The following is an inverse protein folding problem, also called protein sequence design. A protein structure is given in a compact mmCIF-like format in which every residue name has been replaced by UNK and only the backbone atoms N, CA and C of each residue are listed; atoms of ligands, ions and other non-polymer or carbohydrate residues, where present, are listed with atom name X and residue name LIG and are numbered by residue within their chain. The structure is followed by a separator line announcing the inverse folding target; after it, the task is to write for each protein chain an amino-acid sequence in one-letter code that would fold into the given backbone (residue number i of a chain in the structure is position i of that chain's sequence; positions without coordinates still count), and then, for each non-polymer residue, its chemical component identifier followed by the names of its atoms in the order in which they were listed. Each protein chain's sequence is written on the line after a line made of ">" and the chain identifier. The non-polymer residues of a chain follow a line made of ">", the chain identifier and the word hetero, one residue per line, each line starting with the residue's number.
data_IF_310276981302
#
_entry.id   IF_310276981302
#
_cell.length_a   1.000
_cell.length_b   1.000
_cell.length_c   1.000
_cell.angle_alpha   90.00
_cell.angle_beta   90.00
_cell.angle_gamma   90.00
#
_symmetry.space_group_name_H-M   'P 1'
#
loop_
_entity.id
_entity.type
_entity.pdbx_description
1 polymer ?
#
# COMPACT_ATOMS: atom_id res chain seq x y z
N UNK A 1 -27.51 51.27 -46.02
CA UNK A 1 -26.62 51.50 -44.95
C UNK A 1 -26.86 49.95 -43.90
N UNK A 2 -26.06 48.73 -44.24
CA UNK A 2 -26.50 48.11 -43.64
C UNK A 2 -25.81 47.80 -42.64
N UNK A 3 -26.30 47.12 -41.25
CA UNK A 3 -25.13 47.62 -40.36
C UNK A 3 -24.69 45.63 -39.54
N UNK A 4 -23.60 45.30 -40.30
CA UNK A 4 -23.32 44.22 -39.52
C UNK A 4 -22.80 43.84 -38.48
N UNK A 5 -23.91 43.58 -37.98
CA UNK A 5 -23.19 43.05 -36.11
C UNK A 5 -22.41 41.83 -35.76
N UNK A 6 -20.94 42.22 -36.29
CA UNK A 6 -19.90 40.58 -36.15
C UNK A 6 -20.47 40.28 -34.38
N UNK A 7 -20.77 39.19 -34.12
CA UNK A 7 -20.77 38.21 -33.03
C UNK A 7 -19.59 37.43 -32.88
N UNK A 8 -18.54 38.17 -31.65
CA UNK A 8 -17.23 37.43 -31.70
C UNK A 8 -17.74 36.19 -30.84
N UNK A 9 -17.54 35.03 -31.33
CA UNK A 9 -17.51 33.43 -30.74
C UNK A 9 -16.45 33.31 -30.14
N UNK A 10 -15.79 33.87 -28.39
CA UNK A 10 -14.65 33.39 -28.00
C UNK A 10 -15.10 31.71 -27.76
N UNK A 11 -14.30 31.05 -28.62
CA UNK A 11 -14.19 29.74 -28.18
C UNK A 11 -13.18 29.48 -27.17
N UNK A 12 -14.07 28.97 -25.63
CA UNK A 12 -13.15 28.88 -24.56
C UNK A 12 -12.84 27.42 -25.01
N UNK A 13 -11.13 27.46 -24.86
CA UNK A 13 -10.54 25.74 -25.11
C UNK A 13 -10.56 25.44 -23.75
N UNK A 14 -11.43 24.40 -23.82
CA UNK A 14 -11.80 23.22 -22.73
C UNK A 14 -10.30 22.95 -22.92
N UNK A 15 -9.24 22.87 -21.59
CA UNK A 15 -8.35 21.87 -21.82
C UNK A 15 -8.23 20.82 -21.06
N UNK A 16 -8.37 19.53 -21.76
CA UNK A 16 -8.37 18.40 -21.77
C UNK A 16 -7.24 17.88 -20.89
N UNK A 17 -6.63 18.06 -19.64
CA UNK A 17 -5.91 17.55 -18.80
C UNK A 17 -5.90 15.91 -18.89
N UNK A 18 -4.92 15.51 -19.36
CA UNK A 18 -3.80 14.15 -19.25
C UNK A 18 -3.59 13.99 -20.57
N UNK A 19 -1.82 13.79 -21.45
CA UNK A 19 -0.92 13.79 -22.46
C UNK A 19 -1.15 12.11 -22.57
N UNK A 20 -1.63 11.42 -21.26
CA UNK A 20 -1.34 9.87 -21.76
C UNK A 20 -2.96 9.29 -21.68
N UNK A 21 -3.96 9.99 -21.96
CA UNK A 21 -5.01 9.01 -22.62
C UNK A 21 -5.47 9.80 -23.44
N UNK A 22 -5.83 9.87 -25.00
CA UNK A 22 -6.66 10.05 -25.78
C UNK A 22 -8.55 9.37 -25.35
N UNK A 23 -9.43 10.67 -25.84
CA UNK A 23 -10.62 10.45 -25.53
C UNK A 23 -11.00 9.10 -26.13
N UNK A 24 -10.52 9.07 -27.19
CA UNK A 24 -10.96 7.34 -27.89
C UNK A 24 -10.30 6.13 -27.33
N UNK A 25 -9.05 6.90 -26.33
CA UNK A 25 -8.88 5.07 -25.32
C UNK A 25 -9.72 4.88 -24.13
N UNK A 26 -10.26 5.99 -23.26
CA UNK A 26 -11.47 5.80 -22.46
C UNK A 26 -12.57 5.21 -22.88
N UNK A 27 -13.00 4.60 -23.36
CA UNK A 27 -14.26 3.97 -24.00
C UNK A 27 -13.99 2.70 -24.96
N UNK A 28 -12.49 2.24 -24.62
CA UNK A 28 -12.51 0.83 -25.46
C UNK A 28 -12.43 -0.17 -23.94
N UNK A 29 -13.28 -1.07 -23.98
CA UNK A 29 -13.63 -1.81 -22.90
C UNK A 29 -12.38 -2.81 -22.81
N UNK A 30 -12.10 -3.08 -21.49
CA UNK A 30 -10.62 -4.09 -21.59
C UNK A 30 -11.40 -5.31 -21.54
N UNK A 31 -10.69 -6.09 -22.65
CA UNK A 31 -11.44 -7.91 -22.47
C UNK A 31 -11.32 -8.23 -21.81
N UNK A 32 -12.14 -9.28 -21.22
CA UNK A 32 -12.51 -9.88 -20.08
C UNK A 32 -12.94 -11.21 -20.40
N UNK A 33 -11.31 -11.67 -20.78
CA UNK A 33 -11.56 -13.64 -20.97
C UNK A 33 -10.92 -13.56 -19.35
N UNK A 34 -11.93 -14.01 -17.96
CA UNK A 34 -11.69 -14.52 -17.01
C UNK A 34 -10.18 -15.91 -17.06
N UNK A 35 -9.28 -15.51 -16.80
CA UNK A 35 -8.09 -16.82 -16.69
C UNK A 35 -8.26 -17.38 -15.64
N UNK A 36 -8.51 -18.67 -15.63
CA UNK A 36 -8.68 -19.78 -14.74
C UNK A 36 -7.37 -20.39 -14.33
N UNK A 37 -6.09 -19.44 -14.94
CA UNK A 37 -5.38 -20.40 -14.50
C UNK A 37 -5.08 -21.17 -13.29
N UNK A 38 -4.41 -22.19 -13.72
CA UNK A 38 -4.12 -22.64 -12.30
C UNK A 38 -2.91 -22.71 -11.81
N UNK A 39 -1.97 -23.13 -10.65
CA UNK A 39 -0.91 -23.11 -9.97
C UNK A 39 0.22 -24.01 -10.66
N UNK A 40 1.47 -22.89 -11.44
CA UNK A 40 2.38 -23.78 -11.80
C UNK A 40 2.05 -23.71 -13.76
N UNK A 41 0.97 -22.98 -14.11
CA UNK A 41 0.73 -22.53 -15.55
C UNK A 41 1.07 -21.29 -15.93
N UNK A 42 2.19 -21.29 -16.87
CA UNK A 42 2.47 -20.04 -17.45
C UNK A 42 1.46 -19.36 -18.12
N UNK A 43 1.21 -18.12 -17.52
CA UNK A 43 0.60 -16.81 -17.72
C UNK A 43 1.42 -16.25 -19.14
N UNK A 44 0.99 -15.94 -20.25
CA UNK A 44 1.03 -15.06 -21.13
C UNK A 44 0.87 -13.60 -21.06
N UNK A 45 1.94 -13.31 -20.85
CA UNK A 45 1.85 -11.64 -20.35
C UNK A 45 3.32 -11.04 -21.09
N UNK A 46 2.63 -10.18 -21.79
CA UNK A 46 3.49 -9.11 -22.79
C UNK A 46 4.10 -8.16 -22.40
N UNK A 47 4.92 -8.09 -21.17
CA UNK A 47 5.75 -7.50 -20.66
C UNK A 47 7.04 -8.11 -20.62
N UNK A 48 8.39 -7.06 -20.17
CA UNK A 48 9.89 -7.49 -19.74
C UNK A 48 9.63 -7.81 -18.45
N UNK A 49 8.98 -7.59 -17.43
CA UNK A 49 8.86 -7.79 -16.35
C UNK A 49 7.49 -7.53 -15.41
N UNK A 50 7.48 -8.43 -14.05
CA UNK A 50 6.06 -8.84 -13.78
C UNK A 50 6.13 -8.95 -12.42
N UNK A 51 5.45 -8.97 -11.63
CA UNK A 51 5.05 -9.63 -10.29
C UNK A 51 3.77 -9.95 -9.69
N UNK A 52 3.09 -10.45 -8.99
CA UNK A 52 1.96 -10.67 -8.28
C UNK A 52 2.10 -10.92 -6.75
N UNK A 53 1.98 -9.97 -5.91
CA UNK A 53 2.31 -10.28 -4.22
C UNK A 53 1.49 -10.14 -3.60
N UNK A 54 1.26 -10.66 -2.02
CA UNK A 54 0.26 -10.13 -1.12
C UNK A 54 0.57 -9.34 -0.30
N UNK A 55 0.33 -8.07 -0.17
CA UNK A 55 1.07 -6.95 0.43
C UNK A 55 1.36 -7.28 1.87
N UNK A 56 0.56 -7.82 2.79
CA UNK A 56 0.57 -8.14 4.21
C UNK A 56 1.60 -9.28 4.56
N UNK A 57 1.48 -10.43 3.30
CA UNK A 57 2.80 -11.29 3.79
C UNK A 57 4.28 -10.75 3.38
N UNK A 58 3.88 -10.02 2.00
CA UNK A 58 4.97 -9.60 1.05
C UNK A 58 5.38 -10.91 0.36
N UNK A 59 4.20 -12.11 0.36
CA UNK A 59 4.50 -13.67 -0.14
C UNK A 59 4.42 -13.08 -1.95
N UNK A 60 5.64 -13.50 -3.02
CA UNK A 60 5.24 -13.23 -4.20
C UNK A 60 4.62 -14.51 -4.52
N UNK A 61 3.39 -14.46 -5.36
CA UNK A 61 2.69 -15.31 -5.69
C UNK A 61 3.12 -15.81 -6.96
N UNK A 62 3.35 -14.93 -8.18
CA UNK A 62 3.84 -15.13 -9.34
C UNK A 62 5.11 -14.27 -9.83
N UNK A 63 6.04 -14.31 -10.67
CA UNK A 63 6.77 -13.07 -10.80
C UNK A 63 7.22 -13.91 -12.04
N UNK A 64 7.92 -12.56 -13.10
CA UNK A 64 9.29 -13.51 -14.33
C UNK A 64 9.38 -11.53 -14.56
N UNK A 65 11.54 -11.78 -14.28
CA UNK A 65 11.84 -11.22 -14.67
C UNK A 65 11.87 -9.97 -13.47
N UNK A 66 11.29 -10.32 -12.25
CA UNK A 66 10.92 -9.18 -11.41
C UNK A 66 12.10 -8.12 -10.91
N UNK A 67 13.19 -8.29 -10.94
CA UNK A 67 14.51 -7.95 -10.59
C UNK A 67 15.26 -6.86 -10.97
N UNK A 68 14.85 -7.18 -12.48
CA UNK A 68 15.02 -6.34 -14.09
C UNK A 68 15.21 -5.19 -14.14
N UNK A 69 16.19 -4.39 -13.76
CA UNK A 69 16.13 -2.74 -13.79
C UNK A 69 15.59 -1.79 -14.63
N UNK A 70 14.52 -1.53 -14.13
CA UNK A 70 13.93 -0.42 -15.45
C UNK A 70 13.67 0.52 -15.53
N UNK A 71 13.07 1.60 -16.25
CA UNK A 71 12.69 2.83 -16.10
C UNK A 71 11.13 2.77 -15.40
N UNK A 72 11.01 3.28 -14.44
CA UNK A 72 9.48 3.33 -13.76
C UNK A 72 8.67 4.12 -14.59
N UNK A 73 8.68 4.98 -15.55
CA UNK A 73 8.06 6.44 -15.77
C UNK A 73 7.08 6.73 -14.30
N UNK A 74 5.65 7.07 -14.75
CA UNK A 74 4.97 7.62 -13.34
C UNK A 74 4.70 6.38 -12.37
N UNK A 75 5.29 5.45 -12.30
CA UNK A 75 4.93 4.26 -11.66
C UNK A 75 6.24 5.03 -10.33
N UNK A 76 6.84 5.99 -10.27
CA UNK A 76 7.60 6.83 -9.54
C UNK A 76 6.77 7.83 -8.66
N UNK A 77 5.69 8.14 -8.64
CA UNK A 77 4.37 8.96 -8.13
C UNK A 77 4.06 7.64 -6.61
N UNK A 78 4.24 6.74 -6.95
CA UNK A 78 3.84 5.64 -5.44
C UNK A 78 4.77 6.09 -4.70
N UNK A 79 6.03 6.86 -4.59
CA UNK A 79 6.98 6.59 -3.33
C UNK A 79 6.77 7.95 -2.88
N UNK A 80 6.10 9.16 -3.83
CA UNK A 80 5.72 10.64 -3.31
C UNK A 80 4.73 10.53 -2.41
N UNK A 81 3.42 9.67 -3.13
CA UNK A 81 2.22 9.39 -2.51
C UNK A 81 2.71 8.59 -1.35
N UNK A 82 3.37 8.04 -1.24
CA UNK A 82 3.95 7.38 0.47
C UNK A 82 4.38 8.50 1.64
N UNK A 83 5.40 9.13 0.94
CA UNK A 83 5.92 9.66 1.76
C UNK A 83 4.14 10.93 2.31
N UNK A 84 3.36 11.77 1.36
CA UNK A 84 2.82 12.09 1.73
C UNK A 84 2.22 11.65 2.88
N UNK A 85 1.26 10.60 2.46
CA UNK A 85 0.32 9.58 3.79
C UNK A 85 1.01 9.57 4.49
N UNK A 86 2.26 9.43 4.84
CA UNK A 86 2.92 9.35 5.77
C UNK A 86 3.16 10.60 6.83
N UNK A 87 3.09 11.57 6.07
CA UNK A 87 3.32 13.29 6.55
C UNK A 87 1.90 13.49 7.51
N UNK A 88 0.93 13.28 6.46
CA UNK A 88 -0.60 13.22 7.12
C UNK A 88 -0.51 12.44 8.43
N UNK A 89 -0.17 11.18 8.59
CA UNK A 89 -0.35 10.11 9.61
C UNK A 89 0.06 10.69 10.48
N UNK A 90 1.58 11.21 10.89
CA UNK A 90 2.41 12.05 12.00
C UNK A 90 1.54 13.52 11.94
N UNK A 91 1.00 13.96 11.52
CA UNK A 91 0.08 14.98 11.59
C UNK A 91 1.24 16.48 11.29
N UNK A 92 2.26 16.32 10.42
CA UNK A 92 3.13 17.00 9.82
C UNK A 92 2.41 17.93 8.94
N UNK A 93 1.56 17.69 8.31
CA UNK A 93 0.49 18.07 7.30
C UNK A 93 -1.02 17.66 7.24
N UNK A 94 -1.69 18.46 6.94
CA UNK A 94 -3.15 17.92 7.06
C UNK A 94 -3.90 18.25 5.46
N UNK A 95 -5.56 17.53 5.14
CA UNK A 95 -5.89 17.74 3.76
C UNK A 95 -6.09 19.28 3.15
N UNK A 96 -6.37 19.96 4.33
CA UNK A 96 -6.46 21.59 4.50
C UNK A 96 -5.40 22.03 4.27
N UNK A 97 -4.38 22.38 4.68
CA UNK A 97 -3.01 22.58 4.03
C UNK A 97 -2.92 23.24 2.97
N UNK A 98 -2.73 24.57 2.51
CA UNK A 98 -2.56 25.10 1.47
C UNK A 98 -1.34 25.26 1.10
N UNK A 99 -1.19 24.94 -0.12
CA UNK A 99 0.14 24.63 -0.74
C UNK A 99 -0.12 26.04 -1.80
N UNK A 100 1.22 26.78 -2.19
CA UNK A 100 1.11 27.60 -3.16
C UNK A 100 2.05 27.43 -3.89
N UNK A 101 2.29 26.37 -5.62
CA UNK A 101 2.82 26.50 -6.63
C UNK A 101 4.02 26.97 -6.33
N UNK A 102 4.95 26.85 -6.55
CA UNK A 102 6.23 27.25 -7.11
C UNK A 102 6.69 26.99 -8.69
N UNK A 103 7.18 28.31 -8.96
CA UNK A 103 8.25 28.40 -10.86
C UNK A 103 8.34 27.13 -11.46
N UNK A 104 9.02 26.45 -10.59
CA UNK A 104 9.89 25.33 -10.19
C UNK A 104 8.47 23.86 -10.88
N UNK A 105 7.55 24.09 -10.02
CA UNK A 105 6.17 22.73 -9.81
C UNK A 105 5.91 23.35 -11.39
N UNK A 106 5.81 24.56 -11.79
CA UNK A 106 4.74 25.16 -12.66
C UNK A 106 5.21 24.95 -14.01
N UNK A 107 6.81 24.56 -14.21
CA UNK A 107 7.63 24.23 -15.35
C UNK A 107 8.01 22.87 -15.80
N UNK A 108 6.92 22.39 -14.66
CA UNK A 108 7.03 20.02 -15.14
C UNK A 108 6.61 20.23 -16.27
N UNK A 109 6.97 18.95 -17.00
CA UNK A 109 6.32 18.61 -18.36
C UNK A 109 5.52 17.49 -18.30
N UNK A 110 5.16 16.76 -19.19
CA UNK A 110 4.65 15.69 -19.07
C UNK A 110 2.84 16.20 -18.98
N UNK A 111 2.12 14.94 -17.73
CA UNK A 111 0.77 15.14 -16.94
C UNK A 111 0.64 16.05 -16.35
N UNK A 112 -0.50 17.01 -16.92
CA UNK A 112 -0.22 18.03 -15.59
C UNK A 112 -1.91 18.60 -15.35
N UNK A 113 -1.80 19.18 -14.33
CA UNK A 113 -3.42 20.10 -13.88
C UNK A 113 -2.97 21.43 -14.43
N UNK A 114 -1.63 22.06 -14.92
CA UNK A 114 -1.34 23.55 -15.52
C UNK A 114 -1.47 24.48 -14.40
N UNK A 115 -0.76 24.08 -13.49
CA UNK A 115 -0.78 24.86 -11.82
C UNK A 115 0.08 26.44 -12.83
N UNK A 116 -0.33 27.25 -11.80
CA UNK A 116 0.41 28.85 -12.18
C UNK A 116 0.97 29.08 -11.39
N UNK A 117 2.59 29.75 -11.48
CA UNK A 117 3.28 30.47 -10.30
C UNK A 117 2.35 31.33 -9.04
N UNK A 118 2.07 30.94 -8.29
CA UNK A 118 1.67 31.26 -6.85
C UNK A 118 -0.02 30.87 -7.12
N UNK A 119 -0.41 30.37 -7.82
CA UNK A 119 -1.60 29.42 -7.69
C UNK A 119 -1.80 28.49 -6.25
N UNK A 120 -2.43 28.66 -5.12
CA UNK A 120 -2.99 28.08 -4.18
C UNK A 120 -3.66 26.92 -4.33
N UNK A 121 -3.45 25.98 -4.08
CA UNK A 121 -4.57 24.38 -4.02
C UNK A 121 -4.00 23.68 -2.55
N UNK A 122 -5.15 22.93 -1.91
CA UNK A 122 -4.89 21.98 -0.55
C UNK A 122 -4.26 20.66 -0.99
N UNK A 123 -3.87 20.28 0.15
CA UNK A 123 -3.04 19.03 -0.04
C UNK A 123 -4.21 18.06 -0.65
N UNK A 124 -5.40 18.41 -0.25
CA UNK A 124 -6.14 17.06 -0.63
C UNK A 124 -6.68 17.34 -2.11
N UNK A 125 -6.63 18.52 -3.13
CA UNK A 125 -6.79 18.81 -4.55
C UNK A 125 -5.37 18.59 -5.52
N UNK A 126 -4.43 18.60 -4.28
CA UNK A 126 -3.22 18.05 -4.88
C UNK A 126 -2.85 16.64 -5.12
N UNK A 127 -3.58 15.88 -3.83
CA UNK A 127 -3.59 14.59 -3.92
C UNK A 127 -4.50 13.93 -5.17
N UNK A 128 -5.35 14.55 -5.15
CA UNK A 128 -6.38 13.98 -6.47
C UNK A 128 -5.85 14.21 -7.71
N UNK A 129 -5.26 15.39 -8.13
CA UNK A 129 -4.30 15.80 -9.80
C UNK A 129 -3.05 14.69 -9.55
N UNK A 130 -2.46 14.45 -8.54
CA UNK A 130 -1.67 13.28 -8.39
C UNK A 130 -1.99 11.74 -8.79
N UNK A 131 -2.58 11.50 -8.29
CA UNK A 131 -3.09 10.08 -8.19
C UNK A 131 -4.09 9.82 -9.37
N UNK A 132 -5.14 10.53 -10.00
CA UNK A 132 -5.83 10.40 -10.91
C UNK A 132 -5.55 11.05 -12.19
N UNK A 133 -5.28 12.41 -12.75
CA UNK A 133 -4.60 12.43 -13.89
C UNK A 133 -3.03 12.27 -13.59
N UNK A 134 -2.25 11.77 -12.72
CA UNK A 134 -1.17 12.17 -12.80
C UNK A 134 -0.03 13.26 -12.86
N UNK A 135 -0.46 14.05 -12.24
CA UNK A 135 0.10 15.17 -12.92
C UNK A 135 1.35 16.09 -11.99
N UNK A 136 2.09 15.93 -12.68
CA UNK A 136 3.58 16.10 -12.47
C UNK A 136 3.57 17.71 -11.54
N UNK A 137 3.40 18.63 -12.03
CA UNK A 137 3.22 19.68 -11.28
C UNK A 137 2.85 19.67 -9.64
N UNK A 138 1.54 19.14 -10.06
CA UNK A 138 0.93 18.93 -8.36
C UNK A 138 1.64 18.05 -7.51
N UNK A 139 2.58 16.87 -8.22
CA UNK A 139 3.38 16.07 -7.44
C UNK A 139 4.89 16.85 -6.60
N UNK A 140 5.31 17.62 -7.75
CA UNK A 140 6.23 18.02 -7.44
C UNK A 140 6.27 19.05 -6.14
N UNK A 141 4.93 20.07 -6.32
CA UNK A 141 4.43 21.00 -4.96
C UNK A 141 4.59 19.66 -3.84
N UNK A 142 3.47 19.30 -3.97
CA UNK A 142 3.79 18.36 -2.36
C UNK A 142 4.82 17.81 -2.12
N UNK A 143 5.86 17.47 -2.93
CA UNK A 143 7.30 17.46 -2.38
C UNK A 143 7.80 18.07 -2.19
N UNK A 144 7.61 19.56 -2.44
CA UNK A 144 8.36 20.75 -2.14
C UNK A 144 8.00 21.52 -0.86
N UNK A 145 6.37 21.27 -0.40
CA UNK A 145 5.56 21.22 0.74
C UNK A 145 6.67 20.47 1.97
N UNK A 146 7.06 19.04 1.60
CA UNK A 146 7.52 18.37 2.31
C UNK A 146 8.80 18.50 3.07
N UNK A 147 9.97 19.07 1.95
CA UNK A 147 11.01 18.76 1.64
C UNK A 147 12.15 20.47 1.55
N UNK A 148 11.04 21.34 1.07
CA UNK A 148 11.60 22.52 0.90
C UNK A 148 11.77 22.48 -0.43
N UNK A 149 12.20 21.37 -1.37
CA UNK A 149 12.67 21.66 -3.16
C UNK A 149 12.21 20.03 -3.29
N UNK A 150 12.26 20.15 -4.77
CA UNK A 150 12.32 19.02 -5.24
C UNK A 150 13.85 17.61 -4.84
N UNK A 151 15.08 18.33 -4.96
CA UNK A 151 16.28 17.84 -4.86
C UNK A 151 15.90 17.39 -3.10
N UNK A 152 15.40 17.86 -2.35
CA UNK A 152 15.52 17.37 -0.92
C UNK A 152 14.27 16.00 -0.53
N UNK A 153 13.13 16.22 -1.09
CA UNK A 153 12.18 15.22 -1.66
C UNK A 153 12.58 13.99 -1.99
N UNK A 154 13.69 13.84 -3.16
CA UNK A 154 14.36 12.67 -3.99
C UNK A 154 14.97 12.54 -2.69
N UNK A 155 15.75 13.22 -2.14
CA UNK A 155 16.58 12.71 -1.09
C UNK A 155 15.68 12.14 -0.07
N UNK A 156 14.97 12.84 0.44
CA UNK A 156 14.44 11.39 1.17
C UNK A 156 13.10 10.32 0.84
N UNK A 157 12.55 10.23 -0.73
CA UNK A 157 12.39 9.05 -1.74
C UNK A 157 13.34 7.68 -1.69
N UNK A 158 14.87 8.00 -1.69
CA UNK A 158 15.70 7.39 -1.88
C UNK A 158 16.12 6.62 -0.29
N UNK A 159 15.93 7.65 0.75
CA UNK A 159 16.63 7.01 1.93
C UNK A 159 15.23 6.09 2.60
N UNK A 160 13.59 6.70 1.64
CA UNK A 160 13.09 5.69 2.38
C UNK A 160 12.76 4.26 1.39
N UNK A 161 13.21 4.36 -0.17
CA UNK A 161 13.65 3.07 -0.80
C UNK A 161 14.28 1.84 -0.01
N UNK A 162 15.56 3.24 0.40
CA UNK A 162 16.55 2.20 1.64
C UNK A 162 15.96 1.77 2.55
N UNK A 163 15.16 2.40 3.22
CA UNK A 163 14.90 1.58 4.41
C UNK A 163 13.53 0.41 4.50
N UNK A 164 12.77 0.48 2.83
CA UNK A 164 11.83 -0.84 2.54
C UNK A 164 12.81 -1.88 1.87
N UNK A 165 13.87 -1.53 1.69
CA UNK A 165 14.84 -2.72 1.38
C UNK A 165 14.47 -2.90 -0.52
N UNK A 166 14.40 -1.68 -0.66
CA UNK A 166 14.37 -1.50 -2.65
C UNK A 166 15.67 -1.57 -2.60
N UNK A 167 16.41 -2.26 -2.83
CA UNK A 167 18.12 -2.41 -2.86
C UNK A 167 18.20 -1.72 -4.66
N UNK A 168 17.19 -2.08 -5.55
CA UNK A 168 17.45 -1.97 -6.96
C UNK A 168 16.93 -0.72 -7.15
N UNK A 169 15.89 0.26 -6.73
CA UNK A 169 15.58 1.67 -6.99
C UNK A 169 16.45 2.66 -6.85
N UNK A 170 16.49 3.89 -7.80
CA UNK A 170 17.38 4.93 -7.49
C UNK A 170 15.94 5.53 -8.01
N UNK A 171 15.99 6.91 -7.60
CA UNK A 171 14.85 7.87 -8.09
C UNK A 171 16.03 9.26 -7.87
N UNK A 172 15.61 9.93 -9.13
CA UNK A 172 16.27 11.19 -9.76
C UNK A 172 15.53 12.59 -9.71
N UNK A 173 14.26 12.32 -10.06
CA UNK A 173 12.92 13.40 -9.87
C UNK A 173 11.89 12.36 -9.23
N UNK A 174 10.70 13.61 -8.63
CA UNK A 174 9.44 12.35 -8.02
C UNK A 174 8.51 12.38 -8.80
N UNK A 175 8.80 13.01 -10.47
CA UNK A 175 7.61 12.63 -10.90
C UNK A 175 7.84 11.11 -11.66
N UNK A 176 9.17 11.02 -12.57
CA UNK A 176 9.26 9.89 -13.16
C UNK A 176 9.39 10.05 -14.39
N UNK A 177 9.89 11.06 -14.58
CA UNK A 177 10.41 11.70 -15.93
C UNK A 177 11.73 11.08 -16.19
N UNK A 178 11.93 10.66 -17.52
CA UNK A 178 13.19 9.90 -17.81
C UNK A 178 14.70 10.67 -17.59
N UNK A 179 15.29 10.16 -16.79
CA UNK A 179 16.40 10.77 -16.15
C UNK A 179 17.58 9.16 -16.34
N UNK A 180 18.48 9.62 -16.53
CA UNK A 180 20.03 8.44 -16.36
C UNK A 180 19.52 8.01 -14.94
N UNK A 181 19.79 6.72 -14.83
CA UNK A 181 20.19 6.40 -13.34
C UNK A 181 18.72 5.65 -12.89
N UNK A 182 18.03 6.80 -13.12
CA UNK A 182 16.16 6.67 -12.50
C UNK A 182 15.49 5.44 -12.56
N UNK A 183 15.98 4.51 -12.36
CA UNK A 183 15.49 2.48 -12.36
C UNK A 183 14.99 2.31 -11.02
N UNK A 184 13.75 1.30 -11.46
CA UNK A 184 13.70 0.00 -10.39
C UNK A 184 13.09 -1.34 -10.96
N UNK A 185 12.80 -1.96 -10.16
CA UNK A 185 12.11 -3.09 -10.26
C UNK A 185 10.73 -3.54 -10.17
N UNK A 186 10.05 -4.93 -10.58
CA UNK A 186 8.72 -5.04 -10.47
C UNK A 186 8.75 -5.56 -9.13
N UNK A 187 9.64 -5.83 -8.41
CA UNK A 187 9.34 -6.31 -7.12
C UNK A 187 9.84 -5.25 -5.97
N UNK A 188 10.64 -4.32 -6.50
CA UNK A 188 10.89 -3.15 -5.58
C UNK A 188 9.31 -1.97 -5.57
N UNK A 189 8.61 -2.14 -6.56
CA UNK A 189 7.90 -1.05 -7.07
C UNK A 189 6.53 -1.91 -6.15
N UNK A 190 6.74 -3.60 -6.28
CA UNK A 190 5.15 -4.31 -5.64
C UNK A 190 5.69 -3.57 -3.85
N UNK A 191 6.87 -3.97 -3.19
CA UNK A 191 7.05 -3.67 -1.81
C UNK A 191 6.47 -2.03 -1.62
N UNK A 192 6.72 -0.73 -2.46
CA UNK A 192 6.75 0.24 -2.03
C UNK A 192 4.92 0.80 -2.45
N UNK A 193 4.12 -0.08 -2.84
CA UNK A 193 2.78 -0.45 -3.48
C UNK A 193 2.06 -0.74 -2.48
N UNK A 194 2.49 -2.01 -1.78
CA UNK A 194 2.33 -2.58 -0.52
C UNK A 194 2.16 -1.72 1.15
N UNK A 195 3.39 -0.85 0.96
CA UNK A 195 3.38 -0.03 2.00
C UNK A 195 2.25 1.45 1.87
N UNK A 196 2.22 1.88 0.80
CA UNK A 196 1.21 2.97 0.14
C UNK A 196 -0.08 2.70 0.82
N UNK A 197 -0.44 1.38 0.19
CA UNK A 197 -1.99 0.63 0.18
C UNK A 197 -2.86 0.46 1.76
N UNK A 198 -1.89 0.38 2.80
CA UNK A 198 -1.80 0.08 4.52
C UNK A 198 -2.53 1.50 4.56
N UNK A 199 -1.91 2.83 3.90
CA UNK A 199 -2.62 3.76 4.19
C UNK A 199 -4.20 4.41 3.64
N UNK A 200 -4.94 3.50 4.36
CA UNK A 200 -6.57 3.58 3.79
C UNK A 200 -6.54 4.89 3.09
N UNK A 201 -6.29 6.30 3.53
CA UNK A 201 -6.59 7.53 2.64
C UNK A 201 -6.50 7.41 1.30
N UNK A 202 -5.31 6.47 0.82
CA UNK A 202 -5.28 6.35 -0.27
C UNK A 202 -6.04 5.69 -1.47
N UNK A 203 -6.91 5.27 -0.62
CA UNK A 203 -7.94 4.56 -1.34
C UNK A 203 -9.14 5.41 -2.00
N UNK A 204 -9.28 6.73 -0.85
CA UNK A 204 -10.37 7.66 -1.12
C UNK A 204 -9.68 8.83 -3.04
N UNK A 205 -8.69 8.50 -3.06
CA UNK A 205 -8.48 8.97 -4.34
C UNK A 205 -7.76 7.69 -5.45
N UNK A 206 -7.40 6.43 -5.28
CA UNK A 206 -7.05 5.63 -5.79
C UNK A 206 -7.98 4.69 -6.44
N UNK A 207 -9.26 4.98 -6.29
CA UNK A 207 -10.61 4.20 -6.38
C UNK A 207 -11.79 5.07 -7.57
N UNK A 208 -11.36 6.30 -7.31
CA UNK A 208 -11.89 7.50 -7.90
C UNK A 208 -11.73 7.02 -9.58
N UNK A 209 -12.93 7.24 -10.58
CA UNK A 209 -12.76 6.85 -11.87
C UNK A 209 -12.67 8.63 -12.49
N UNK A 210 -13.47 9.53 -11.82
CA UNK A 210 -13.25 10.74 -12.49
C UNK A 210 -13.44 11.80 -11.37
N UNK A 211 -13.20 12.89 -11.40
CA UNK A 211 -13.16 14.36 -10.37
C UNK A 211 -13.11 15.21 -11.14
N UNK A 212 -13.16 16.34 -10.50
CA UNK A 212 -12.44 17.82 -11.26
C UNK A 212 -11.83 18.37 -9.86
N UNK A 213 -11.27 19.81 -10.51
CA UNK A 213 -10.47 20.68 -9.41
C UNK A 213 -10.89 22.05 -9.91
N UNK A 214 -10.97 23.09 -9.07
CA UNK A 214 -11.15 24.93 -9.27
C UNK A 214 -12.70 25.07 -9.78
N UNK A 215 -13.50 24.43 -8.93
CA UNK A 215 -14.78 24.07 -9.04
C UNK A 215 -16.22 23.58 -10.38
N UNK A 216 -14.96 22.70 -10.75
CA UNK A 216 -15.47 21.77 -11.82
C UNK A 216 -15.17 22.67 -13.38
N UNK A 217 -14.01 23.34 -13.55
CA UNK A 217 -12.89 24.14 -14.32
C UNK A 217 -12.15 22.79 -14.58
N UNK A 218 -11.47 22.19 -14.09
CA UNK A 218 -10.55 21.05 -14.97
C UNK A 218 -11.02 19.81 -14.04
N UNK A 219 -11.59 19.04 -15.40
CA UNK A 219 -11.68 17.58 -15.01
C UNK A 219 -10.38 16.97 -14.83
N UNK A 220 -10.80 15.58 -14.23
CA UNK A 220 -9.79 14.88 -14.13
C UNK A 220 -10.13 13.56 -14.42
N UNK A 221 -9.72 12.49 -15.10
CA UNK A 221 -9.48 11.30 -15.22
C UNK A 221 -8.62 10.22 -15.25
N UNK A 222 -8.54 9.36 -14.30
CA UNK A 222 -8.38 8.42 -13.91
C UNK A 222 -7.32 7.74 -14.75
N UNK A 223 -6.15 7.52 -14.93
CA UNK A 223 -5.59 6.81 -15.89
C UNK A 223 -5.14 5.94 -15.70
N UNK A 224 -5.40 4.96 -14.44
CA UNK A 224 -6.05 3.05 -14.08
C UNK A 224 -7.18 2.73 -14.94
N UNK A 225 -7.47 2.58 -15.74
CA UNK A 225 -8.48 2.08 -16.70
C UNK A 225 -9.39 1.01 -16.07
N UNK A 226 -8.62 0.13 -14.80
CA UNK A 226 -9.01 -1.03 -14.43
C UNK A 226 -10.19 -0.54 -12.96
N UNK A 227 -10.05 0.62 -12.47
CA UNK A 227 -10.80 1.44 -11.44
C UNK A 227 -12.47 1.33 -12.17
N UNK A 228 -12.27 1.51 -13.25
CA UNK A 228 -13.56 1.65 -13.91
C UNK A 228 -14.05 -0.04 -14.65
N UNK A 229 -12.98 -0.81 -15.18
CA UNK A 229 -13.64 -2.23 -15.45
C UNK A 229 -12.79 -3.56 -15.12
N UNK A 230 -12.54 -3.56 -13.88
CA UNK A 230 -11.91 -4.50 -12.98
C UNK A 230 -12.32 -4.82 -11.73
N UNK A 231 -13.64 -5.53 -11.29
CA UNK A 231 -14.14 -5.31 -9.69
C UNK A 231 -13.04 -6.10 -8.64
N UNK A 232 -13.13 -4.52 -8.08
CA UNK A 232 -12.57 -4.74 -6.51
C UNK A 232 -11.26 -4.00 -6.81
N UNK A 233 -11.11 -3.23 -7.93
CA UNK A 233 -9.94 -2.44 -8.23
C UNK A 233 -9.76 -1.36 -6.63
N UNK A 234 -8.43 -1.46 -6.17
CA UNK A 234 -8.20 -0.52 -4.81
C UNK A 234 -7.07 0.92 -5.47
N UNK A 235 -6.68 0.87 -6.55
CA UNK A 235 -5.61 1.10 -7.12
C UNK A 235 -4.67 0.57 -8.19
N UNK A 236 -3.60 1.19 -8.86
CA UNK A 236 -2.81 2.42 -7.64
C UNK A 236 -2.83 3.41 -8.87
N UNK A 237 -1.69 3.39 -9.59
CA UNK A 237 -0.79 3.91 -10.21
C UNK A 237 -0.59 3.68 -12.12
N UNK A 238 -0.29 4.22 -13.04
CA UNK A 238 0.04 4.11 -14.31
C UNK A 238 1.51 4.99 -14.45
N UNK A 239 2.28 4.52 -15.63
CA UNK A 239 3.25 5.22 -15.90
C UNK A 239 3.60 4.85 -17.68
N UNK A 240 3.81 6.01 -18.13
CA UNK A 240 4.25 5.90 -19.76
C UNK A 240 5.63 7.19 -19.93
N UNK A 241 6.27 6.55 -20.82
CA UNK A 241 7.65 7.17 -21.57
C UNK A 241 7.56 6.21 -22.75
N UNK A 242 8.73 7.44 -23.43
CA UNK A 242 9.37 6.46 -24.36
C UNK A 242 10.16 5.13 -24.57
N UNK A 243 10.50 5.45 -23.25
CA UNK A 243 11.66 4.65 -22.63
C UNK A 243 11.40 3.36 -22.35
N UNK A 244 10.33 3.97 -20.80
CA UNK A 244 9.83 2.43 -19.54
C UNK A 244 8.62 2.32 -20.78
N UNK A 245 8.10 2.63 -21.37
CA UNK A 245 6.78 2.17 -22.33
C UNK A 245 5.77 2.15 -21.08
N UNK A 246 5.00 1.08 -21.19
CA UNK A 246 3.71 0.84 -20.73
C UNK A 246 3.58 0.03 -19.36
N UNK A 247 4.09 0.88 -17.77
CA UNK A 247 3.70 0.21 -16.62
C UNK A 247 2.73 0.25 -16.11
N UNK A 248 2.18 0.05 -14.98
CA UNK A 248 1.29 -0.12 -13.93
C UNK A 248 1.47 -1.12 -12.64
N UNK A 249 1.43 -0.38 -11.62
CA UNK A 249 1.36 -0.94 -10.30
C UNK A 249 -0.44 -1.04 -10.15
N UNK A 250 -1.01 -2.12 -10.00
CA UNK A 250 -2.85 -2.09 -9.62
C UNK A 250 -2.67 -2.80 -8.60
N UNK A 251 -3.34 -2.67 -8.12
CA UNK A 251 -4.43 -3.30 -6.47
C UNK A 251 -5.25 -3.57 -6.54
N UNK A 252 -5.74 -4.47 -5.99
CA UNK A 252 -7.49 -5.16 -5.67
C UNK A 252 -8.00 -6.09 -4.72
N UNK A 253 -8.87 -5.87 -4.39
CA UNK A 253 -8.97 -6.92 -3.43
C UNK A 253 -10.52 -7.30 -3.07
N UNK A 254 -10.82 -8.56 -2.74
CA UNK A 254 -12.14 -9.53 -2.88
C UNK A 254 -11.87 -10.32 -1.79
N UNK A 255 -13.09 -10.61 -1.09
CA UNK A 255 -12.94 -11.13 0.22
C UNK A 255 -12.10 -11.32 1.01
N UNK A 256 -11.12 -10.21 1.62
CA UNK A 256 -10.66 -9.48 2.39
C UNK A 256 -9.22 -10.13 1.87
N UNK A 257 -8.96 -10.76 0.36
CA UNK A 257 -7.91 -10.80 -0.01
C UNK A 257 -6.99 -9.44 -0.68
N UNK A 258 -6.53 -8.59 -0.28
CA UNK A 258 -5.59 -7.53 -1.14
C UNK A 258 -4.65 -8.16 -2.11
N UNK A 259 -4.20 -7.90 -3.20
CA UNK A 259 -3.11 -8.03 -4.21
C UNK A 259 -2.51 -6.75 -4.49
N UNK A 260 -1.08 -7.00 -5.16
CA UNK A 260 -0.13 -5.81 -6.01
C UNK A 260 -0.05 -6.64 -6.87
N UNK A 261 -0.62 -6.09 -8.47
CA UNK A 261 0.26 -6.59 -9.54
C UNK A 261 1.40 -5.70 -10.09
N UNK A 262 1.78 -5.37 -10.66
CA UNK A 262 3.23 -4.50 -10.95
C UNK A 262 3.55 -5.58 -12.39
N UNK A 263 3.58 -4.62 -13.38
CA UNK A 263 3.78 -4.69 -15.00
C UNK A 263 4.89 -3.54 -15.30
N UNK A 264 5.77 -4.04 -15.53
CA UNK A 264 6.67 -3.15 -16.43
C UNK A 264 7.04 -3.12 -17.98
N UNK A 265 6.89 -1.91 -18.42
CA UNK A 265 7.51 -2.18 -19.96
C UNK A 265 6.78 -3.60 -20.67
N UNK A 266 5.67 -3.07 -20.99
CA UNK A 266 4.45 -3.45 -21.68
C UNK A 266 4.28 -2.96 -23.08
N UNK A 267 4.12 -3.38 -24.06
CA UNK A 267 4.47 -3.18 -25.18
C UNK A 267 3.57 -1.98 -26.18
N UNK A 268 2.25 -2.16 -25.42
CA UNK A 268 1.24 -1.20 -25.32
C UNK A 268 0.45 -1.29 -24.19
N UNK A 269 -0.56 0.22 -24.07
CA UNK A 269 -1.09 0.18 -23.03
C UNK A 269 -2.51 -0.98 -22.72
N UNK A 270 -2.55 -1.66 -23.49
CA UNK A 270 -3.61 -2.68 -23.48
C UNK A 270 -2.86 -3.74 -22.30
N UNK A 271 -1.59 -4.25 -23.17
CA UNK A 271 -0.66 -5.41 -22.17
C UNK A 271 -0.40 -5.10 -21.16
N UNK A 272 -0.37 -4.01 -20.23
CA UNK A 272 0.26 -3.51 -19.05
C UNK A 272 -1.35 -3.70 -18.60
N UNK A 273 -2.37 -3.30 -18.81
CA UNK A 273 -3.85 -3.59 -18.31
C UNK A 273 -4.20 -5.27 -18.65
N UNK A 274 -4.00 -5.83 -19.59
CA UNK A 274 -4.22 -7.61 -19.70
C UNK A 274 -3.38 -7.83 -18.88
N UNK A 275 -1.91 -7.95 -18.70
CA UNK A 275 -0.97 -8.24 -17.99
C UNK A 275 -1.23 -8.29 -16.17
N UNK A 276 -1.98 -7.25 -16.10
CA UNK A 276 -2.29 -6.75 -14.30
C UNK A 276 -3.46 -7.50 -14.40
N UNK A 277 -4.64 -8.13 -15.13
CA UNK A 277 -5.80 -8.46 -14.72
C UNK A 277 -5.41 -10.08 -14.57
N UNK A 278 -4.26 -10.43 -15.73
CA UNK A 278 -4.21 -11.94 -15.52
C UNK A 278 -3.22 -12.28 -14.31
N UNK A 279 -2.58 -11.68 -13.53
CA UNK A 279 -1.82 -11.52 -12.44
C UNK A 279 -3.08 -11.45 -11.01
N UNK A 280 -3.94 -10.41 -11.41
CA UNK A 280 -4.33 -10.46 -10.29
C UNK A 280 -5.97 -11.60 -10.42
N UNK A 281 -6.02 -11.94 -11.44
CA UNK A 281 -7.32 -12.69 -11.49
C UNK A 281 -6.61 -14.16 -11.08
N UNK A 282 -5.10 -14.55 -11.48
CA UNK A 282 -4.55 -15.94 -11.11
C UNK A 282 -4.32 -15.90 -9.77
N UNK A 283 -4.05 -14.90 -9.12
CA UNK A 283 -3.91 -14.49 -7.21
C UNK A 283 -5.79 -14.83 -6.82
N UNK A 284 -6.75 -14.50 -6.75
CA UNK A 284 -8.27 -14.62 -6.87
C UNK A 284 -8.52 -16.13 -6.94
N UNK A 285 -8.08 -16.84 -7.97
CA UNK A 285 -8.54 -17.67 -8.43
C UNK A 285 -7.90 -18.85 -7.59
N UNK A 286 -6.20 -18.54 -7.16
CA UNK A 286 -5.74 -19.83 -6.49
C UNK A 286 -5.16 -19.39 -4.98
N UNK A 287 -5.67 -18.68 -4.58
CA UNK A 287 -5.51 -18.38 -2.81
C UNK A 287 -6.63 -17.49 -2.23
N UNK A 288 -6.38 -17.58 -1.19
CA UNK A 288 -7.94 -16.99 -0.50
C UNK A 288 -6.78 -16.35 0.87
N UNK A 289 -7.24 -15.49 1.67
CA UNK A 289 -7.17 -14.75 2.93
C UNK A 289 -7.72 -15.33 4.06
N UNK A 290 -7.23 -15.47 5.44
CA UNK A 290 -7.69 -15.62 6.61
C UNK A 290 -7.25 -15.19 7.82
N UNK A 291 -8.00 -14.63 8.43
CA UNK A 291 -7.37 -14.00 9.90
C UNK A 291 -7.67 -15.06 10.85
N UNK A 292 -6.61 -16.12 11.45
CA UNK A 292 -7.19 -16.95 12.62
C UNK A 292 -6.90 -15.99 14.23
N UNK A 293 -8.14 -16.64 14.71
CA UNK A 293 -8.07 -15.89 16.07
C UNK A 293 -7.22 -17.04 16.80
N UNK A 294 -6.54 -16.46 18.14
CA UNK A 294 -6.30 -17.36 18.82
C UNK A 294 -7.34 -18.07 19.93
N UNK A 295 -8.42 -17.53 20.00
CA UNK A 295 -9.73 -17.98 20.79
C UNK A 295 -9.10 -18.68 22.11
N UNK A 296 -7.82 -18.02 22.30
CA UNK A 296 -7.89 -18.72 23.84
C UNK A 296 -8.01 -17.38 25.02
N UNK A 297 -9.50 -17.68 25.45
CA UNK A 297 -9.88 -16.60 26.46
C UNK A 297 -9.02 -16.69 27.85
N UNK A 298 -10.08 -15.77 28.67
CA UNK A 298 -9.25 -15.58 30.02
C UNK A 298 -8.93 -17.01 30.60
N UNK A 299 -7.67 -17.50 31.28
CA UNK A 299 -7.59 -18.95 31.44
C UNK A 299 -6.69 -18.89 33.06
N UNK A 300 -6.41 -19.70 33.78
CA UNK A 300 -5.51 -19.58 34.58
C UNK A 300 -4.12 -20.66 34.01
N UNK A 301 -2.96 -20.26 34.09
CA UNK A 301 -1.53 -20.84 34.10
C UNK A 301 -1.09 -21.18 35.73
N UNK A 302 -0.21 -22.51 35.93
CA UNK A 302 0.08 -22.81 37.21
C UNK A 302 1.54 -22.37 37.08
N UNK A 303 2.62 -21.57 38.06
CA UNK A 303 3.55 -21.00 37.66
C UNK A 303 4.27 -21.26 39.44
N UNK A 304 5.53 -21.38 39.03
CA UNK A 304 6.02 -21.53 40.46
C UNK A 304 6.83 -20.43 41.03
N UNK A 305 7.10 -20.47 42.69
CA UNK A 305 7.69 -19.64 43.29
C UNK A 305 6.60 -18.21 43.31
N UNK A 306 5.72 -18.34 43.31
CA UNK A 306 4.55 -16.70 43.36
C UNK A 306 3.86 -17.03 44.45
N UNK A 307 3.74 -15.64 44.99
CA UNK A 307 2.31 -15.56 46.38
C UNK A 307 1.17 -16.14 45.94
N UNK A 308 1.10 -16.27 44.06
CA UNK A 308 -0.33 -17.13 43.85
C UNK A 308 0.42 -18.07 43.13
N UNK A 309 -0.38 -19.60 43.00
CA UNK A 309 0.24 -20.23 42.37
C UNK A 309 -0.40 -20.85 41.28
N UNK A 310 -1.38 -19.50 40.82
CA UNK A 310 -2.00 -19.58 39.35
C UNK A 310 -1.68 -17.83 38.78
N UNK A 311 -1.46 -17.71 37.30
CA UNK A 311 -1.16 -16.39 37.13
C UNK A 311 -2.83 -16.70 35.78
N UNK A 312 -3.35 -15.35 35.69
CA UNK A 312 -4.56 -14.97 34.71
C UNK A 312 -4.12 -15.01 33.51
N UNK A 313 -3.90 -15.13 32.34
CA UNK A 313 -3.57 -15.57 30.95
C UNK A 313 -4.57 -15.14 29.47
N UNK A 314 -4.50 -14.68 29.27
CA UNK A 314 -4.98 -14.35 27.23
C UNK A 314 -4.15 -14.76 26.45
N UNK A 315 -4.91 -14.78 25.22
CA UNK A 315 -4.08 -14.64 23.97
C UNK A 315 -4.88 -13.55 23.01
N UNK A 316 -4.98 -12.68 23.02
CA UNK A 316 -5.72 -11.66 22.53
C UNK A 316 -4.77 -11.05 21.06
N UNK A 317 -5.23 -11.48 19.77
CA UNK A 317 -4.79 -11.86 18.54
C UNK A 317 -5.36 -12.70 17.54
N UNK A 318 -4.83 -12.14 16.29
CA UNK A 318 -4.74 -12.88 15.24
C UNK A 318 -3.42 -13.06 14.59
N UNK A 319 -3.56 -14.41 13.30
CA UNK A 319 -2.70 -14.41 12.30
C UNK A 319 -2.96 -14.43 11.25
N UNK A 320 -2.74 -13.34 10.45
CA UNK A 320 -3.43 -13.73 8.82
C UNK A 320 -2.36 -14.00 7.97
N UNK A 321 -2.98 -15.52 7.46
CA UNK A 321 -2.97 -16.23 6.63
C UNK A 321 -3.18 -16.23 4.98
N UNK A 322 -2.42 -16.66 4.14
CA UNK A 322 -2.57 -16.29 2.92
C UNK A 322 -2.63 -18.25 2.66
N UNK A 323 -3.51 -18.59 2.31
CA UNK A 323 -3.89 -20.05 2.16
C UNK A 323 -3.58 -19.99 0.39
N UNK A 324 -3.04 -21.06 0.07
CA UNK A 324 -3.93 -21.63 -1.14
C UNK A 324 -4.34 -22.58 -1.20
N UNK A 325 -5.68 -22.05 -2.51
CA UNK A 325 -6.90 -23.26 -2.29
C UNK A 325 -6.71 -24.21 -2.94
N UNK A 326 -5.26 -25.30 -3.14
CA UNK A 326 -4.97 -26.64 -3.44
C UNK A 326 -4.48 -27.54 -2.00
N UNK A 327 -4.18 -26.35 -1.46
CA UNK A 327 -3.52 -26.55 -0.04
C UNK A 327 -4.71 -27.18 0.96
N UNK A 328 -4.16 -27.64 2.02
CA UNK A 328 -5.34 -28.73 2.93
C UNK A 328 -5.99 -27.13 3.89
N UNK A 329 -6.74 -26.84 4.20
CA UNK A 329 -7.86 -25.82 4.90
C UNK A 329 -7.17 -26.14 6.30
N UNK A 330 -6.51 -27.21 6.42
CA UNK A 330 -6.13 -28.14 7.98
C UNK A 330 -5.75 -26.75 8.86
N UNK A 331 -6.42 -26.20 9.70
CA UNK A 331 -5.65 -25.34 10.32
C UNK A 331 -5.93 -25.90 11.78
N UNK A 332 -4.89 -26.10 12.50
CA UNK A 332 -4.77 -26.47 14.03
C UNK A 332 -4.10 -25.60 14.64
N UNK A 333 -4.89 -25.42 15.52
CA UNK A 333 -4.09 -24.48 16.82
C UNK A 333 -3.60 -25.07 18.49
N UNK A 334 -2.16 -24.98 18.47
CA UNK A 334 -1.54 -25.78 19.57
C UNK A 334 -1.06 -24.96 20.51
N UNK A 335 -1.70 -25.09 21.51
CA UNK A 335 -0.58 -23.88 22.75
C UNK A 335 0.32 -24.99 22.92
N UNK A 336 1.48 -23.77 23.05
CA UNK A 336 2.40 -24.21 23.81
C UNK A 336 2.91 -23.24 24.74
N UNK A 337 3.53 -23.58 26.08
CA UNK A 337 3.67 -22.50 27.04
C UNK A 337 5.59 -22.63 27.50
N UNK A 338 6.29 -21.43 27.70
CA UNK A 338 7.04 -21.51 28.19
C UNK A 338 7.60 -22.30 29.70
N UNK A 339 8.98 -22.91 29.49
CA UNK A 339 9.26 -23.78 30.33
C UNK A 339 9.46 -22.93 31.62
N UNK A 340 9.65 -23.48 32.81
CA UNK A 340 9.89 -23.01 34.11
C UNK A 340 9.15 -21.43 34.34
N UNK A 341 7.67 -21.18 34.13
CA UNK A 341 7.40 -19.78 34.36
C UNK A 341 7.51 -19.70 36.05
N UNK A 342 8.32 -18.59 36.50
CA UNK A 342 8.20 -18.36 38.10
C UNK A 342 8.11 -17.06 37.68
N UNK A 343 7.49 -16.47 39.15
CA UNK A 343 7.39 -15.67 39.81
C UNK A 343 8.52 -14.81 39.93
N UNK A 344 8.84 -13.14 39.75
CA UNK A 344 8.04 -12.51 39.81
C UNK A 344 7.44 -12.60 38.57
N UNK A 345 6.35 -12.18 38.03
CA UNK A 345 6.19 -12.00 36.15
C UNK A 345 4.84 -10.62 36.51
N UNK A 346 4.99 -9.91 35.70
CA UNK A 346 4.27 -8.81 35.19
C UNK A 346 3.45 -8.83 34.24
N UNK A 347 2.05 -7.85 34.36
CA UNK A 347 1.21 -7.70 33.32
C UNK A 347 1.63 -7.30 32.08
N UNK A 348 1.48 -8.59 31.15
CA UNK A 348 2.04 -8.39 29.80
C UNK A 348 2.89 -9.35 29.55
N UNK A 349 3.62 -9.91 30.34
CA UNK A 349 5.25 -11.12 30.09
C UNK A 349 4.16 -12.19 29.54
N UNK A 350 5.66 -12.43 28.35
CA UNK A 350 4.71 -13.37 27.30
C UNK A 350 5.00 -14.61 28.56
N UNK A 351 3.93 -15.54 28.25
CA UNK A 351 3.90 -16.90 29.15
C UNK A 351 4.14 -18.03 28.42
N UNK A 352 3.55 -18.12 26.92
CA UNK A 352 3.95 -19.16 25.75
C UNK A 352 3.07 -18.58 24.61
N UNK A 353 2.40 -19.49 23.63
CA UNK A 353 2.33 -19.02 22.67
C UNK A 353 1.44 -19.98 22.16
N UNK A 354 0.17 -19.25 21.25
CA UNK A 354 -0.71 -20.46 20.45
C UNK A 354 -0.15 -20.37 19.06
N UNK A 355 0.09 -21.44 18.59
CA UNK A 355 1.29 -21.93 17.37
C UNK A 355 -0.20 -22.40 16.44
N UNK A 356 -0.47 -21.89 15.13
CA UNK A 356 -1.05 -22.00 14.63
C UNK A 356 -0.38 -22.29 12.96
N UNK A 357 -1.18 -23.85 13.08
CA UNK A 357 0.12 -25.01 11.84
C UNK A 357 -1.36 -25.01 10.89
N UNK A 358 -0.54 -24.89 9.56
CA UNK A 358 -1.19 -25.52 8.42
C UNK A 358 -0.46 -27.20 7.95
N UNK A 359 -0.82 -27.96 8.26
CA UNK A 359 -0.56 -29.57 8.32
C UNK A 359 0.17 -29.40 9.50
N UNK A 360 1.43 -29.73 8.85
CA UNK A 360 2.72 -30.14 9.67
C UNK A 360 3.59 -28.43 9.87
N UNK A 361 3.53 -27.50 8.53
CA UNK A 361 3.99 -26.41 8.66
C UNK A 361 3.79 -25.08 9.72
N UNK A 362 4.30 -24.94 10.64
CA UNK A 362 4.12 -23.60 11.60
C UNK A 362 3.41 -22.37 10.70
N UNK A 363 2.75 -21.83 10.84
CA UNK A 363 2.42 -20.61 9.55
C UNK A 363 2.04 -18.85 10.48
N UNK A 364 2.28 -19.55 11.91
CA UNK A 364 2.39 -18.21 12.68
C UNK A 364 1.87 -18.72 14.08
N UNK A 365 2.01 -17.61 14.93
CA UNK A 365 2.00 -18.01 16.69
C UNK A 365 1.62 -16.35 16.91
N UNK A 366 0.62 -16.71 18.15
CA UNK A 366 0.06 -15.49 18.85
C UNK A 366 0.52 -15.65 20.47
N UNK A 367 1.26 -14.39 20.93
CA UNK A 367 1.59 -14.33 22.51
C UNK A 367 0.68 -14.88 23.45
N UNK A 368 0.74 -15.64 24.31
CA UNK A 368 -0.39 -15.99 25.77
C UNK A 368 0.41 -15.30 26.78
N UNK A 369 -0.33 -13.60 27.18
CA UNK A 369 0.06 -12.82 28.01
C UNK A 369 -0.68 -12.70 29.25
N UNK A 370 0.34 -12.55 30.66
CA UNK A 370 -0.02 -12.38 31.84
C UNK A 370 -1.01 -11.16 31.79
N UNK A 371 -2.44 -11.38 32.39
CA UNK A 371 -3.63 -10.56 32.49
C UNK A 371 -3.08 -9.49 33.83
N UNK A 372 -1.99 -10.11 35.12
CA UNK A 372 -1.95 -9.90 36.09
C UNK A 372 -0.44 -9.53 36.71
N UNK A 373 -0.28 -8.75 37.80
CA UNK A 373 0.93 -9.16 38.10
C UNK A 373 1.28 -10.35 39.37
N UNK A 374 2.52 -10.64 39.20
CA UNK A 374 2.17 -11.92 40.31
C UNK A 374 4.06 -11.83 41.04
N UNK A 375 3.92 -11.97 42.51
CA UNK A 375 5.02 -11.16 43.15
C UNK A 375 5.89 -12.44 43.54
N UNK A 376 6.94 -12.49 43.78
CA UNK A 376 7.96 -13.75 43.90
C UNK A 376 7.67 -13.93 45.33
N UNK A 377 7.03 -14.83 45.60
CA UNK A 377 7.21 -15.44 47.62
C UNK A 377 8.48 -15.55 47.85
N UNK A 378 8.29 -14.26 48.73
CA UNK A 378 9.95 -14.25 49.56
C UNK A 378 9.89 -14.40 50.76
N UNK A 379 11.55 -14.13 52.22
CA UNK A 379 10.67 -14.06 53.17
C UNK A 379 9.93 -12.55 53.65
N UNK A 380 10.53 -11.62 52.94
CA UNK A 380 9.65 -10.40 53.13
C UNK A 380 8.26 -10.06 53.14
N UNK A 381 7.82 -10.90 51.76
CA UNK A 381 6.56 -11.01 51.61
C UNK A 381 5.58 -12.15 51.97
N UNK A 382 6.58 -13.00 52.56
CA UNK A 382 5.37 -13.98 53.53
C UNK A 382 5.45 -14.13 54.97
N UNK A 383 6.54 -12.42 55.86
CA UNK A 383 6.42 -12.03 56.99
C UNK A 383 5.27 -11.09 56.56
N UNK A 384 5.25 -10.58 55.84
CA UNK A 384 4.29 -9.50 55.79
C UNK A 384 2.52 -9.79 55.84
N UNK A 385 2.94 -10.88 54.98
CA UNK A 385 1.24 -11.67 55.09
C UNK A 385 0.80 -12.12 56.59
N UNK A 386 2.11 -13.06 57.18
CA UNK A 386 1.69 -13.26 58.77
C UNK A 386 1.07 -12.26 59.23
N UNK A 387 1.81 -11.19 59.45
CA UNK A 387 1.52 -10.11 60.13
C UNK A 387 0.36 -9.52 60.09
N UNK A 388 -0.12 -9.04 58.53
CA UNK A 388 -1.60 -8.86 58.14
C UNK A 388 -2.16 -9.87 58.66
N UNK A 389 -2.25 -10.76 58.42
CA UNK A 389 -3.01 -12.27 59.41
C UNK A 389 -3.57 -11.82 60.67
N UNK A 390 -2.27 -11.72 61.26
CA UNK A 390 -2.21 -11.70 63.15
C UNK A 390 -2.55 -10.20 63.49
N UNK A 391 -2.53 -9.17 63.08
CA UNK A 391 -3.44 -7.76 63.17
C UNK A 391 -4.21 -7.19 62.54
N UNK A 392 -5.00 -8.03 61.71
CA UNK A 392 -6.27 -7.78 60.48
C UNK A 392 -6.07 -6.55 60.17
N UNK A 393 -4.79 -5.68 59.65
CA UNK A 393 -4.57 -4.68 59.56
C UNK A 393 -4.94 -4.26 58.01
#
# INVERSE_FOLDING_TARGET
>A
MILAVFCSFTVSAEKTISSECSIDDINVPIETEETNASIGQTLDIKAKSFILMEPNTKKILYEANADEKLSPASITKVMPLLLVMEAIDRKDITLETVVTASEHACSMGGSQIWLEPGESMTVDELLKATVIASANDACVALGELIAGSEEGFVALMNERAKELGMDNTTFKNCTGLDAEGHLTTAHDVAIMSSELIKHELIKKYSTVWMDSLRDGQSELVNTNKLVRFYKGTTGLKTGTTSIAKYCLSATAERDGLELVAVVLAGETSNDRFNGAKKLLDYGFANYSFTSVKADLKETEKEILDGVKKKVKVSADGTVDILLSKKESKDIKKTTVWNENIKAPIKKGDVLGYVIVNQGENEIGKIEIKALEDVEKLGFLVTFRWILNGIFNL
#
